data_IF_959767780015
#
_entry.id   IF_959767780015
#
_cell.length_a   1.000
_cell.length_b   1.000
_cell.length_c   1.000
_cell.angle_alpha   90.00
_cell.angle_beta   90.00
_cell.angle_gamma   90.00
#
_symmetry.space_group_name_H-M   'P 1'
#
loop_
_entity.id
_entity.type
_entity.pdbx_description
1 polymer ?
#
# COMPACT_ATOMS: atom_id res chain seq x y z
N UNK A 1 42.68 25.69 29.52
CA UNK A 1 41.70 26.61 27.93
C UNK A 1 40.32 26.14 27.60
N UNK A 2 39.61 26.86 28.59
CA UNK A 2 38.04 26.20 28.37
C UNK A 2 37.37 26.77 27.16
N UNK A 3 36.97 26.29 25.92
CA UNK A 3 36.13 26.70 25.27
C UNK A 3 34.61 26.88 25.14
N UNK A 4 34.26 28.10 25.47
CA UNK A 4 32.87 28.91 25.78
C UNK A 4 32.78 28.34 24.03
N UNK A 5 32.01 27.21 23.64
CA UNK A 5 31.17 27.14 22.64
C UNK A 5 29.96 27.84 23.22
N UNK A 6 29.22 29.18 22.20
CA UNK A 6 28.47 30.37 22.54
C UNK A 6 27.22 30.26 22.66
N UNK A 7 26.52 30.60 23.75
CA UNK A 7 25.26 30.63 24.02
C UNK A 7 24.39 31.16 22.62
N UNK A 8 24.52 31.94 21.04
CA UNK A 8 24.47 32.39 20.25
C UNK A 8 24.03 30.93 19.44
N UNK A 9 24.65 30.21 19.38
CA UNK A 9 24.51 29.09 18.58
C UNK A 9 23.55 28.44 18.98
N UNK A 10 22.62 28.13 20.74
CA UNK A 10 21.38 27.68 20.98
C UNK A 10 20.01 28.13 20.67
N UNK A 11 20.32 29.82 20.53
CA UNK A 11 19.30 30.55 20.33
C UNK A 11 19.21 30.93 18.82
N UNK A 12 20.70 30.61 18.08
CA UNK A 12 20.05 30.71 16.60
C UNK A 12 19.30 29.29 16.37
N UNK A 13 19.57 27.84 17.22
CA UNK A 13 18.57 26.66 16.58
C UNK A 13 17.22 26.87 17.31
N UNK A 14 17.10 27.34 18.55
CA UNK A 14 15.44 28.35 18.99
C UNK A 14 14.80 29.11 17.94
N UNK A 15 15.55 29.53 17.25
CA UNK A 15 14.53 30.15 16.43
C UNK A 15 14.11 30.14 15.13
N UNK A 16 15.25 29.09 14.41
CA UNK A 16 15.23 28.83 13.58
C UNK A 16 14.63 26.98 13.47
N UNK A 17 14.78 26.31 14.59
CA UNK A 17 14.49 24.78 14.40
C UNK A 17 12.72 25.05 14.30
N UNK A 18 12.18 25.68 15.10
CA UNK A 18 10.21 25.51 14.69
C UNK A 18 10.24 25.72 13.14
N UNK A 19 10.96 26.96 12.38
CA UNK A 19 11.27 27.01 11.22
C UNK A 19 11.90 25.22 10.22
N UNK A 20 12.28 25.05 10.55
CA UNK A 20 12.70 23.86 10.17
C UNK A 20 11.98 22.68 10.31
N UNK A 21 11.25 22.24 11.22
CA UNK A 21 10.56 21.20 11.72
C UNK A 21 9.03 21.93 11.10
N UNK A 22 8.62 22.65 10.69
CA UNK A 22 7.57 22.99 9.60
C UNK A 22 7.74 23.21 8.26
N UNK A 23 8.88 23.18 8.13
CA UNK A 23 9.32 22.97 6.42
C UNK A 23 9.43 21.54 6.45
N UNK A 24 9.80 20.72 7.17
CA UNK A 24 10.27 19.26 7.13
C UNK A 24 8.66 18.53 6.87
N UNK A 25 7.39 19.23 7.98
CA UNK A 25 6.50 18.74 7.61
C UNK A 25 5.93 19.44 6.45
N UNK A 26 6.06 20.45 5.83
CA UNK A 26 5.60 20.94 4.91
C UNK A 26 6.14 20.24 3.22
N UNK A 27 6.92 19.88 3.47
CA UNK A 27 7.75 18.97 2.75
C UNK A 27 7.34 17.85 2.66
N UNK A 28 7.11 17.22 4.05
CA UNK A 28 6.25 15.86 4.18
C UNK A 28 4.76 15.90 3.23
N UNK A 29 4.02 16.72 3.69
CA UNK A 29 2.98 17.20 3.37
C UNK A 29 2.71 17.16 1.80
N UNK A 30 3.73 17.92 1.10
CA UNK A 30 3.57 18.22 -0.07
C UNK A 30 3.99 16.77 -1.11
N UNK A 31 5.02 16.08 -0.23
CA UNK A 31 5.60 14.76 -0.90
C UNK A 31 3.92 13.43 -0.97
N UNK A 32 3.74 13.57 0.22
CA UNK A 32 2.13 12.79 0.56
C UNK A 32 1.24 12.93 -0.34
N UNK A 33 1.28 14.57 -0.86
CA UNK A 33 0.35 15.12 -2.19
C UNK A 33 0.54 14.94 -3.36
N UNK A 34 2.04 14.91 -3.62
CA UNK A 34 2.04 14.42 -5.24
C UNK A 34 2.20 13.31 -5.37
N UNK A 35 2.72 12.17 -4.46
CA UNK A 35 1.95 11.03 -4.53
C UNK A 35 0.71 10.14 -4.23
N UNK A 36 0.16 11.00 -3.65
CA UNK A 36 -1.46 10.99 -3.81
C UNK A 36 -2.18 11.30 -5.36
N UNK A 37 -1.42 12.80 -5.97
CA UNK A 37 -1.84 13.02 -7.25
C UNK A 37 -1.84 12.60 -8.40
N UNK A 38 -0.10 11.40 -8.48
CA UNK A 38 0.31 10.81 -9.00
C UNK A 38 -0.76 9.36 -9.08
N UNK A 39 -1.26 9.16 -8.05
CA UNK A 39 -2.10 7.81 -7.89
C UNK A 39 -3.13 8.52 -8.61
N UNK A 40 -3.71 9.38 -8.06
CA UNK A 40 -5.43 9.75 -8.75
C UNK A 40 -5.37 10.02 -10.35
N UNK A 41 -3.70 10.38 -11.10
CA UNK A 41 -3.89 10.32 -12.44
C UNK A 41 -3.52 9.00 -13.39
N UNK A 42 -3.32 7.76 -12.67
CA UNK A 42 -3.31 6.71 -13.29
C UNK A 42 -4.54 6.29 -13.68
N UNK A 43 -5.32 6.73 -12.71
CA UNK A 43 -7.06 6.48 -12.42
C UNK A 43 -8.15 6.91 -13.88
N UNK A 44 -7.50 8.00 -14.25
CA UNK A 44 -8.24 8.76 -15.39
C UNK A 44 -7.93 8.48 -16.21
N UNK A 45 -6.77 8.19 -17.04
CA UNK A 45 -7.08 7.73 -18.91
C UNK A 45 -7.69 7.23 -19.27
N UNK A 46 -8.76 7.58 -20.34
CA UNK A 46 -9.81 7.34 -20.39
C UNK A 46 -9.25 5.74 -21.31
N UNK A 47 -9.29 4.56 -20.47
CA UNK A 47 -9.38 3.47 -20.94
C UNK A 47 -10.30 3.09 -21.92
N UNK A 48 -9.43 2.62 -23.33
CA UNK A 48 -10.66 2.11 -24.16
C UNK A 48 -11.15 0.68 -23.93
N UNK A 49 -11.91 0.23 -24.20
CA UNK A 49 -12.96 -0.69 -23.64
C UNK A 49 -11.69 -1.79 -23.92
N UNK A 50 -10.87 -1.48 -24.73
CA UNK A 50 -9.82 -2.80 -25.28
C UNK A 50 -8.90 -2.93 -23.85
N UNK A 51 -8.50 -1.90 -23.32
CA UNK A 51 -7.64 -2.13 -21.79
C UNK A 51 -8.64 -2.33 -21.03
N UNK A 52 -9.62 -1.46 -20.82
CA UNK A 52 -10.24 -2.52 -19.85
C UNK A 52 -10.81 -3.68 -19.62
N UNK A 53 -10.75 -4.23 -20.61
CA UNK A 53 -10.80 -6.28 -20.90
C UNK A 53 -9.73 -6.94 -20.74
N UNK A 54 -8.68 -5.99 -21.01
CA UNK A 54 -7.32 -6.71 -20.97
C UNK A 54 -6.76 -6.46 -19.79
N UNK A 55 -7.25 -5.85 -19.00
CA UNK A 55 -6.76 -5.39 -17.36
C UNK A 55 -7.55 -6.55 -16.94
N UNK A 56 -9.02 -6.69 -17.31
CA UNK A 56 -9.63 -7.91 -16.55
C UNK A 56 -9.34 -8.86 -16.79
N UNK A 57 -8.61 -9.46 -17.76
CA UNK A 57 -8.24 -10.71 -18.20
C UNK A 57 -6.99 -10.94 -17.13
N UNK A 58 -6.02 -10.08 -17.42
CA UNK A 58 -4.83 -9.61 -16.36
C UNK A 58 -5.15 -10.09 -14.69
N UNK A 59 -6.31 -9.18 -14.31
CA UNK A 59 -6.83 -9.60 -13.28
C UNK A 59 -7.09 -10.99 -12.81
N UNK A 60 -7.83 -12.02 -13.62
CA UNK A 60 -8.19 -12.53 -13.93
C UNK A 60 -7.60 -13.97 -13.69
N UNK A 61 -6.14 -13.45 -14.36
CA UNK A 61 -5.02 -14.53 -14.67
C UNK A 61 -4.30 -14.78 -13.24
N UNK A 62 -4.31 -13.09 -12.41
CA UNK A 62 -3.52 -13.43 -11.03
C UNK A 62 -4.44 -13.81 -9.76
N UNK A 63 -5.89 -13.56 -10.13
CA UNK A 63 -6.62 -14.41 -9.40
C UNK A 63 -6.53 -16.28 -9.11
N UNK A 64 -6.40 -16.76 -10.31
CA UNK A 64 -6.37 -18.00 -11.10
C UNK A 64 -4.96 -18.64 -10.47
N UNK A 65 -3.76 -17.73 -10.75
CA UNK A 65 -2.64 -18.11 -9.77
C UNK A 65 -2.33 -18.26 -8.69
N UNK A 66 -3.30 -17.22 -7.96
CA UNK A 66 -3.89 -17.09 -6.43
C UNK A 66 -4.20 -17.69 -5.82
N UNK A 67 -5.53 -18.21 -6.17
CA UNK A 67 -6.27 -19.68 -6.32
C UNK A 67 -5.64 -20.89 -6.08
N UNK A 68 -5.03 -21.31 -7.08
CA UNK A 68 -3.91 -22.60 -7.41
C UNK A 68 -3.08 -22.68 -6.23
N UNK A 69 -2.20 -21.16 -5.49
CA UNK A 69 -1.11 -21.61 -4.63
C UNK A 69 -2.02 -21.93 -3.13
N UNK A 70 -2.99 -20.80 -3.26
CA UNK A 70 -4.06 -21.46 -1.59
C UNK A 70 -4.53 -22.85 -1.91
N UNK A 71 -4.94 -23.42 -2.95
CA UNK A 71 -4.99 -25.23 -2.92
C UNK A 71 -4.32 -26.02 -2.45
N UNK A 72 -2.88 -25.40 -3.15
CA UNK A 72 -1.56 -26.51 -2.82
C UNK A 72 -1.72 -26.85 -1.70
N UNK A 73 -1.60 -24.99 -0.49
CA UNK A 73 -0.97 -25.31 0.46
C UNK A 73 -2.11 -25.70 1.66
N UNK A 74 -3.63 -25.45 1.30
CA UNK A 74 -4.94 -26.59 1.77
C UNK A 74 -4.45 -27.96 1.74
N UNK A 75 -3.74 -28.33 0.08
CA UNK A 75 -4.06 -29.75 0.21
C UNK A 75 -2.95 -30.25 0.74
N UNK A 76 -1.49 -29.82 1.22
CA UNK A 76 -0.25 -30.16 1.92
C UNK A 76 -0.85 -30.50 3.26
N UNK A 77 -1.85 -29.38 4.24
CA UNK A 77 -2.67 -29.29 5.00
C UNK A 77 -3.70 -30.62 5.44
N UNK A 78 -3.70 -31.23 4.28
CA UNK A 78 -4.80 -32.38 4.23
C UNK A 78 -6.18 -32.12 4.33
N UNK A 79 -6.49 -30.72 3.87
CA UNK A 79 -7.66 -30.50 3.69
C UNK A 79 -8.49 -31.28 2.35
N UNK A 80 -10.10 -31.70 2.33
CA UNK A 80 -10.37 -31.48 1.18
C UNK A 80 -10.66 -30.53 0.21
N UNK A 81 -10.47 -30.23 -0.89
CA UNK A 81 -10.03 -29.06 -1.79
C UNK A 81 -10.71 -29.65 -3.18
N UNK A 82 -10.88 -30.95 -3.11
CA UNK A 82 -11.87 -31.14 -4.58
C UNK A 82 -12.94 -30.48 -4.93
N UNK A 83 -13.92 -29.68 -4.29
CA UNK A 83 -14.92 -28.88 -5.22
C UNK A 83 -14.28 -27.69 -5.78
N UNK A 84 -13.37 -27.29 -4.89
CA UNK A 84 -12.42 -26.14 -5.38
C UNK A 84 -11.40 -25.92 -6.46
N UNK A 85 -10.67 -27.71 -6.16
CA UNK A 85 -10.09 -27.71 -7.75
C UNK A 85 -10.81 -27.83 -8.88
N UNK A 86 -11.88 -28.40 -8.77
CA UNK A 86 -12.78 -28.39 -9.87
C UNK A 86 -13.28 -26.85 -10.45
N UNK A 87 -13.78 -25.90 -9.63
CA UNK A 87 -14.02 -24.56 -10.00
C UNK A 87 -13.02 -24.04 -10.58
N UNK A 88 -11.54 -23.72 -9.76
CA UNK A 88 -10.40 -23.69 -10.51
C UNK A 88 -9.97 -24.23 -11.68
N UNK A 89 -10.49 -24.99 -11.96
CA UNK A 89 -10.24 -25.73 -13.40
C UNK A 89 -11.06 -24.98 -14.53
N UNK A 90 -12.27 -25.41 -14.26
CA UNK A 90 -13.46 -24.68 -14.54
C UNK A 90 -13.37 -23.11 -15.13
N UNK A 91 -12.82 -22.31 -14.14
CA UNK A 91 -12.13 -21.16 -14.28
C UNK A 91 -10.92 -20.71 -15.13
N UNK A 92 -10.19 -21.52 -15.02
CA UNK A 92 -8.87 -21.75 -16.07
C UNK A 92 -9.73 -21.56 -17.50
N UNK A 93 -10.38 -22.81 -18.06
CA UNK A 93 -11.41 -23.29 -19.27
C UNK A 93 -11.72 -21.87 -19.52
N UNK A 94 -12.52 -21.24 -19.42
CA UNK A 94 -13.41 -20.13 -19.67
C UNK A 94 -12.27 -18.76 -19.69
N UNK A 95 -11.26 -18.76 -18.88
CA UNK A 95 -10.16 -17.81 -18.52
C UNK A 95 -9.67 -17.72 -20.50
N UNK A 96 -9.04 -19.29 -20.68
CA UNK A 96 -8.81 -19.50 -22.00
C UNK A 96 -9.62 -19.31 -22.79
N UNK A 97 -10.31 -19.47 -23.42
CA UNK A 97 -11.55 -18.81 -24.47
C UNK A 97 -12.03 -17.64 -24.03
N UNK A 98 -11.54 -16.75 -23.21
CA UNK A 98 -11.87 -15.17 -22.72
C UNK A 98 -10.64 -14.64 -23.89
N UNK A 99 -9.51 -15.24 -23.34
CA UNK A 99 -8.39 -14.71 -24.12
C UNK A 99 -8.79 -15.28 -25.70
N UNK A 100 -8.74 -16.28 -26.10
CA UNK A 100 -8.72 -16.66 -27.72
C UNK A 100 -10.43 -15.44 -28.40
N UNK A 101 -11.11 -15.35 -27.37
CA UNK A 101 -12.35 -14.75 -27.95
C UNK A 101 -11.65 -13.16 -27.95
N UNK A 102 -10.62 -12.28 -27.01
CA UNK A 102 -10.10 -11.32 -27.08
C UNK A 102 -9.36 -11.73 -28.61
N UNK A 103 -8.60 -12.16 -28.55
CA UNK A 103 -7.11 -12.07 -29.82
C UNK A 103 -8.03 -12.32 -31.28
N UNK A 104 -9.61 -12.69 -31.46
CA UNK A 104 -10.37 -12.48 -32.29
C UNK A 104 -10.89 -11.21 -32.44
N UNK A 105 -10.93 -10.26 -31.42
CA UNK A 105 -11.49 -9.16 -31.20
C UNK A 105 -13.19 -8.97 -30.94
N UNK A 106 -13.23 -10.29 -30.58
CA UNK A 106 -14.43 -10.38 -29.94
C UNK A 106 -14.73 -10.16 -28.60
N UNK A 107 -14.93 -8.91 -28.53
CA UNK A 107 -14.31 -8.33 -27.29
C UNK A 107 -16.07 -8.09 -25.93
N UNK A 108 -17.44 -8.44 -26.65
CA UNK A 108 -18.28 -8.70 -25.68
C UNK A 108 -18.08 -10.22 -25.32
N UNK A 109 -17.75 -11.15 -26.27
CA UNK A 109 -17.80 -12.41 -25.92
C UNK A 109 -16.97 -12.54 -24.76
N UNK A 110 -15.54 -12.17 -24.97
CA UNK A 110 -14.70 -12.44 -23.79
C UNK A 110 -14.98 -11.77 -22.65
N UNK A 111 -15.53 -10.56 -22.35
CA UNK A 111 -15.98 -9.84 -21.50
C UNK A 111 -17.00 -11.02 -21.01
N UNK A 112 -17.94 -11.36 -20.99
CA UNK A 112 -18.96 -12.50 -21.06
C UNK A 112 -18.03 -13.56 -19.77
N UNK A 113 -17.01 -14.23 -20.61
CA UNK A 113 -16.45 -15.29 -20.31
C UNK A 113 -15.57 -15.18 -19.28
N UNK A 114 -15.18 -13.78 -18.98
CA UNK A 114 -14.27 -13.34 -17.61
C UNK A 114 -15.59 -13.30 -16.36
N UNK A 115 -16.92 -12.45 -16.67
CA UNK A 115 -17.79 -12.34 -15.54
C UNK A 115 -18.04 -13.68 -15.06
N UNK A 116 -18.46 -14.89 -15.68
CA UNK A 116 -18.63 -16.74 -15.83
C UNK A 116 -17.31 -16.79 -14.71
N UNK A 117 -16.33 -16.14 -15.11
CA UNK A 117 -14.95 -17.18 -14.39
C UNK A 117 -14.92 -16.25 -13.12
N UNK A 118 -15.45 -15.16 -12.94
CA UNK A 118 -15.81 -14.44 -11.37
C UNK A 118 -16.13 -15.08 -10.89
N UNK A 119 -17.78 -15.63 -11.36
CA UNK A 119 -18.77 -16.04 -10.48
C UNK A 119 -18.34 -17.53 -10.28
N UNK A 120 -17.74 -18.13 -11.09
CA UNK A 120 -17.04 -19.22 -10.57
C UNK A 120 -16.15 -19.75 -9.28
N UNK A 121 -15.51 -18.32 -9.77
CA UNK A 121 -13.99 -18.94 -8.49
C UNK A 121 -14.04 -17.21 -7.91
N UNK A 122 -15.21 -16.99 -6.64
CA UNK A 122 -15.61 -16.12 -5.92
C UNK A 122 -13.75 -15.88 -5.21
N UNK A 123 -14.08 -14.30 -4.74
CA UNK A 123 -12.79 -13.23 -4.74
C UNK A 123 -11.89 -14.15 -3.74
N UNK A 124 -12.00 -15.63 -2.88
CA UNK A 124 -10.98 -15.58 -2.26
C UNK A 124 -10.00 -14.63 -0.93
N UNK A 125 -11.07 -13.84 -0.40
CA UNK A 125 -10.59 -13.24 0.45
C UNK A 125 -8.89 -13.75 1.37
N UNK A 126 -7.93 -13.45 0.21
CA UNK A 126 -6.38 -13.91 0.99
C UNK A 126 -5.86 -13.12 2.05
N UNK A 127 -5.50 -13.53 2.99
CA UNK A 127 -5.04 -13.18 4.52
C UNK A 127 -4.63 -11.46 4.97
N UNK A 128 -4.84 -11.59 6.26
CA UNK A 128 -5.10 -10.23 7.03
C UNK A 128 -4.05 -9.41 6.46
N UNK A 129 -3.66 -8.44 5.80
CA UNK A 129 -3.02 -7.92 4.70
C UNK A 129 -2.48 -7.22 5.50
N UNK A 130 -0.98 -7.83 5.31
CA UNK A 130 0.48 -7.98 6.21
C UNK A 130 0.46 -6.14 6.51
N UNK A 131 0.25 -5.70 7.63
CA UNK A 131 -0.41 -4.13 8.46
C UNK A 131 1.23 -4.14 8.31
N UNK A 132 1.50 -3.15 6.73
CA UNK A 132 2.90 -2.92 7.00
C UNK A 132 3.95 -2.29 7.81
N UNK A 133 4.66 -3.46 8.63
CA UNK A 133 5.27 -2.88 10.07
C UNK A 133 6.33 -2.19 9.61
N UNK A 134 6.73 -1.70 8.40
CA UNK A 134 7.40 -0.72 8.43
C UNK A 134 5.86 0.97 8.71
N UNK A 135 5.12 0.93 8.34
CA UNK A 135 3.99 2.12 8.50
C UNK A 135 4.18 2.14 10.28
N UNK A 136 3.33 1.19 11.09
CA UNK A 136 3.40 1.33 12.45
C UNK A 136 4.59 1.63 12.43
N UNK A 137 5.92 0.72 12.42
CA UNK A 137 7.10 1.24 13.00
C UNK A 137 7.35 2.82 12.72
N UNK A 138 7.31 3.15 11.26
CA UNK A 138 7.14 4.54 10.99
C UNK A 138 6.32 5.72 12.22
N UNK A 139 4.99 5.41 12.64
CA UNK A 139 4.06 6.22 13.30
C UNK A 139 4.88 6.06 14.99
N UNK A 140 5.47 4.64 14.99
CA UNK A 140 5.59 5.04 16.66
C UNK A 140 6.72 5.35 17.01
N UNK A 141 8.03 5.38 15.71
CA UNK A 141 8.95 5.87 15.79
C UNK A 141 8.95 7.31 15.71
N UNK A 142 8.16 7.92 15.10
CA UNK A 142 8.02 9.29 14.86
C UNK A 142 7.41 9.93 15.60
N UNK A 143 5.84 9.16 16.36
CA UNK A 143 5.67 9.50 17.80
C UNK A 143 6.22 9.54 19.02
N UNK A 144 7.59 8.73 19.36
CA UNK A 144 8.40 8.76 19.98
C UNK A 144 9.52 9.82 19.91
N UNK A 145 10.28 10.51 18.89
CA UNK A 145 11.31 11.41 18.38
C UNK A 145 10.43 13.01 19.12
N UNK A 146 8.85 12.88 18.81
CA UNK A 146 8.14 14.39 18.92
C UNK A 146 8.09 14.15 20.68
N UNK A 147 7.64 12.90 21.11
CA UNK A 147 7.62 12.99 22.29
C UNK A 147 8.72 13.23 23.24
N UNK A 148 10.11 12.55 23.18
CA UNK A 148 10.97 13.03 23.41
C UNK A 148 11.57 14.69 23.34
N UNK A 149 11.31 15.35 22.47
CA UNK A 149 11.35 16.50 21.85
C UNK A 149 10.49 17.57 23.16
N UNK A 150 9.15 17.18 23.03
CA UNK A 150 8.44 17.86 24.06
C UNK A 150 8.79 17.78 25.51
N UNK A 151 9.37 16.54 25.78
CA UNK A 151 9.70 15.97 26.93
C UNK A 151 11.22 16.49 26.88
N UNK A 152 12.20 16.94 26.35
CA UNK A 152 13.39 17.83 27.13
C UNK A 152 12.67 18.98 26.63
N UNK A 153 12.37 19.48 25.77
CA UNK A 153 11.32 21.22 26.07
C UNK A 153 10.98 21.35 27.32
N UNK A 154 9.84 20.73 27.79
CA UNK A 154 9.09 21.00 29.12
C UNK A 154 9.70 20.63 30.21
N UNK A 155 11.18 19.60 30.04
CA UNK A 155 12.11 19.37 31.15
C UNK A 155 12.91 20.29 31.81
N UNK A 156 13.44 21.12 30.09
CA UNK A 156 13.70 22.56 29.85
C UNK A 156 13.55 24.03 31.07
N UNK A 157 12.09 23.91 30.50
CA UNK A 157 10.96 25.04 31.32
C UNK A 157 11.12 24.76 32.76
N UNK A 158 10.86 23.55 33.30
CA UNK A 158 11.04 23.41 34.57
C UNK A 158 12.31 23.37 35.50
N UNK A 159 13.13 22.77 34.91
CA UNK A 159 14.64 23.35 35.25
C UNK A 159 15.06 24.68 35.39
N UNK A 160 14.92 25.56 34.18
CA UNK A 160 15.69 26.99 34.00
C UNK A 160 14.48 27.93 34.80
N UNK A 161 13.78 27.48 35.90
CA UNK A 161 13.18 28.08 37.09
C UNK A 161 13.35 27.87 38.24
N UNK A 162 14.83 27.08 38.19
CA UNK A 162 15.49 26.66 39.72
C UNK A 162 16.92 27.40 39.43
N UNK A 163 17.36 27.42 38.16
CA UNK A 163 18.13 28.43 38.06
C UNK A 163 17.74 30.40 38.33
N UNK A 164 17.71 30.56 39.54
CA UNK A 164 18.74 31.93 40.34
C UNK A 164 20.03 32.17 40.89
#
# INVERSE_FOLDING_TARGET
>A
MKIHLKSGFVEWLRSWGTLLVATLILAIAIATFVVSITHHQELTIPHTLHEEINDRLDRLYERIERTERILQNARDLGLDVTLYVDRLNKAKLLFNQAELSWDKGQYDESNNLIIEAYDILPEFIEEPAALNWWLIGGIIGGCAVIGAIVAVFLLRRRFGLLGS
#
